data_IF_661104520364
#
_entry.id   IF_661104520364
#
_cell.length_a   1.000
_cell.length_b   1.000
_cell.length_c   1.000
_cell.angle_alpha   90.00
_cell.angle_beta   90.00
_cell.angle_gamma   90.00
#
_symmetry.space_group_name_H-M   'P 1'
#
loop_
_entity.id
_entity.type
_entity.pdbx_description
1 polymer ?
#
# COMPACT_ATOMS: atom_id res chain seq x y z
N UNK A 1 6.26 -0.09 -6.94
CA UNK A 1 5.70 1.25 -6.95
C UNK A 1 5.26 1.13 -8.36
N UNK A 2 4.95 2.28 -8.84
CA UNK A 2 4.95 2.58 -10.28
C UNK A 2 5.67 3.72 -11.53
N UNK A 3 6.51 3.13 -12.32
CA UNK A 3 7.38 4.43 -13.08
C UNK A 3 6.04 4.77 -13.83
N UNK A 4 6.49 6.27 -13.94
CA UNK A 4 6.06 7.22 -14.56
C UNK A 4 5.67 6.81 -15.95
N UNK A 5 6.30 5.92 -16.66
CA UNK A 5 6.25 5.36 -17.99
C UNK A 5 4.68 4.16 -17.98
N UNK A 6 4.94 3.68 -16.59
CA UNK A 6 3.69 2.96 -16.43
C UNK A 6 2.35 3.38 -16.44
N UNK A 7 2.64 4.41 -15.58
CA UNK A 7 1.38 5.63 -15.69
C UNK A 7 0.79 6.12 -16.98
N UNK A 8 1.43 6.43 -17.45
CA UNK A 8 1.59 7.25 -18.66
C UNK A 8 1.02 5.52 -19.88
N UNK A 9 0.89 4.95 -19.67
CA UNK A 9 0.52 3.71 -20.12
C UNK A 9 -0.50 3.66 -19.90
N UNK A 10 -0.93 3.25 -18.50
CA UNK A 10 -2.13 3.59 -18.14
C UNK A 10 -3.44 4.48 -18.52
N UNK A 11 -2.95 5.71 -18.64
CA UNK A 11 -3.85 6.95 -18.75
C UNK A 11 -4.11 6.37 -20.32
N UNK A 12 -2.76 6.25 -21.19
CA UNK A 12 -3.79 6.11 -22.49
C UNK A 12 -4.41 4.74 -23.28
N UNK A 13 -4.07 3.50 -22.45
CA UNK A 13 -4.69 2.21 -22.32
C UNK A 13 -6.34 2.79 -21.41
N UNK A 14 -6.51 3.79 -21.21
CA UNK A 14 -7.88 4.17 -20.20
C UNK A 14 -8.28 4.23 -21.17
N UNK A 15 -8.06 5.36 -22.29
CA UNK A 15 -8.53 6.56 -23.15
C UNK A 15 -9.65 7.79 -22.59
N UNK A 16 -8.93 7.92 -21.27
CA UNK A 16 -9.43 8.88 -20.25
C UNK A 16 -8.10 10.20 -20.10
N UNK A 17 -8.82 11.48 -20.26
CA UNK A 17 -7.96 12.70 -19.78
C UNK A 17 -7.52 12.45 -18.41
N UNK A 18 -6.21 13.02 -18.36
CA UNK A 18 -5.43 13.08 -16.78
C UNK A 18 -6.84 14.13 -15.83
N UNK A 19 -7.18 15.07 -16.71
CA UNK A 19 -8.65 15.57 -15.98
C UNK A 19 -9.91 14.77 -15.15
N UNK A 20 -10.02 13.97 -15.76
CA UNK A 20 -11.47 12.97 -16.09
C UNK A 20 -10.72 12.12 -14.92
N UNK A 21 -9.81 11.55 -14.93
CA UNK A 21 -8.63 10.28 -14.35
C UNK A 21 -8.68 12.05 -12.58
N UNK A 22 -8.46 12.44 -12.48
CA UNK A 22 -8.44 13.33 -11.40
C UNK A 22 -9.63 13.44 -10.77
N UNK A 23 -10.78 13.43 -11.55
CA UNK A 23 -11.81 13.96 -10.76
C UNK A 23 -12.74 12.43 -10.28
N UNK A 24 -12.33 11.42 -11.06
CA UNK A 24 -12.58 10.09 -10.47
C UNK A 24 -11.71 9.16 -9.10
N UNK A 25 -10.26 10.30 -9.17
CA UNK A 25 -9.66 10.16 -7.66
C UNK A 25 -10.60 11.25 -6.23
N UNK A 26 -11.73 12.07 -6.48
CA UNK A 26 -11.80 12.70 -5.93
C UNK A 26 -11.22 14.27 -5.33
N UNK A 27 -10.31 14.39 -6.48
CA UNK A 27 -9.43 15.29 -6.53
C UNK A 27 -9.87 16.77 -7.39
N UNK A 28 -9.00 17.69 -7.32
CA UNK A 28 -8.79 18.70 -8.14
C UNK A 28 -8.19 18.12 -9.32
N UNK A 29 -8.84 19.11 -10.63
CA UNK A 29 -8.87 18.88 -12.04
C UNK A 29 -7.29 18.77 -12.67
N UNK A 30 -6.46 19.53 -11.98
CA UNK A 30 -5.59 19.25 -12.47
C UNK A 30 -4.05 18.49 -11.66
N UNK A 31 -4.97 17.73 -10.70
CA UNK A 31 -3.96 17.01 -9.54
C UNK A 31 -3.27 15.74 -10.11
N UNK A 32 -3.77 14.75 -11.02
CA UNK A 32 -2.81 13.87 -11.90
C UNK A 32 -1.73 14.29 -12.97
N UNK A 33 -2.04 15.31 -13.17
CA UNK A 33 -1.09 15.89 -14.00
C UNK A 33 0.02 16.85 -13.16
N UNK A 34 -0.21 17.34 -12.49
CA UNK A 34 0.74 18.02 -11.26
C UNK A 34 1.63 16.34 -10.90
N UNK A 35 1.36 15.87 -10.26
CA UNK A 35 1.89 14.42 -9.89
C UNK A 35 2.66 13.94 -11.03
N UNK A 36 2.25 13.48 -11.98
CA UNK A 36 2.98 13.28 -13.42
C UNK A 36 4.48 13.74 -13.64
N UNK A 37 4.03 15.00 -13.55
CA UNK A 37 5.42 16.18 -13.38
C UNK A 37 6.07 16.24 -12.08
N UNK A 38 5.82 16.41 -11.01
CA UNK A 38 6.72 16.14 -9.88
C UNK A 38 7.27 14.83 -9.87
N UNK A 39 6.82 13.34 -10.31
CA UNK A 39 7.64 12.17 -9.85
C UNK A 39 8.34 12.49 -11.23
N UNK A 40 8.14 12.68 -12.42
CA UNK A 40 9.10 12.87 -13.91
C UNK A 40 10.25 13.28 -13.62
N UNK A 41 10.28 14.76 -13.18
CA UNK A 41 11.37 15.74 -12.65
C UNK A 41 12.18 14.98 -11.52
N UNK A 42 11.45 14.74 -10.44
CA UNK A 42 12.13 13.83 -9.46
C UNK A 42 13.18 12.78 -10.29
N UNK A 43 12.25 11.83 -11.22
CA UNK A 43 12.60 10.44 -11.48
C UNK A 43 12.46 9.59 -10.06
N UNK A 44 11.16 9.65 -10.20
CA UNK A 44 10.52 8.74 -8.95
C UNK A 44 9.34 8.30 -9.39
N UNK A 45 9.46 7.09 -8.85
CA UNK A 45 7.96 6.42 -8.87
C UNK A 45 6.67 7.16 -8.24
N UNK A 46 5.94 6.70 -8.95
CA UNK A 46 4.66 6.56 -7.72
C UNK A 46 4.25 6.09 -7.11
N UNK A 47 4.07 6.49 -5.80
CA UNK A 47 4.07 6.09 -4.26
C UNK A 47 2.30 5.00 -4.56
N UNK A 48 2.78 4.17 -3.34
CA UNK A 48 1.53 3.35 -3.14
C UNK A 48 0.33 4.13 -3.29
N UNK A 49 -0.16 4.98 -2.66
CA UNK A 49 -1.01 5.67 -2.31
C UNK A 49 -1.47 6.51 -3.90
N UNK A 50 -0.47 6.96 -4.53
CA UNK A 50 -1.02 7.44 -5.80
C UNK A 50 -1.25 5.97 -6.46
N UNK A 51 -0.90 4.96 -6.41
CA UNK A 51 -1.12 3.73 -6.91
C UNK A 51 -2.44 3.45 -7.02
N UNK A 52 -2.76 2.75 -5.25
CA UNK A 52 -4.29 3.24 -5.08
C UNK A 52 -5.33 4.19 -5.61
N UNK A 53 -4.97 5.22 -5.52
CA UNK A 53 -6.23 6.47 -6.30
C UNK A 53 -6.38 5.99 -7.77
N UNK A 54 -5.03 6.03 -8.32
CA UNK A 54 -5.38 5.63 -9.90
C UNK A 54 -5.79 4.18 -10.28
N UNK A 55 -5.55 3.07 -9.37
CA UNK A 55 -6.52 1.90 -9.63
C UNK A 55 -8.21 1.98 -9.21
N UNK A 56 -8.41 3.19 -8.70
CA UNK A 56 -9.72 2.92 -8.17
C UNK A 56 -9.89 4.08 -9.27
N UNK A 57 -9.58 4.97 -9.82
CA UNK A 57 -10.02 5.81 -11.33
C UNK A 57 -9.95 5.23 -12.20
N UNK A 58 -9.62 3.95 -11.96
CA UNK A 58 -9.60 3.62 -14.04
C UNK A 58 -10.10 2.36 -13.73
N UNK A 59 -10.57 0.95 -14.91
CA UNK A 59 -10.79 0.15 -15.05
C UNK A 59 -9.36 -1.03 -14.55
N UNK A 60 -10.19 -1.78 -13.61
CA UNK A 60 -9.00 -2.81 -12.58
C UNK A 60 -8.65 -3.96 -14.33
N UNK A 61 -8.91 -3.74 -15.53
CA UNK A 61 -8.66 -4.70 -16.14
C UNK A 61 -7.05 -4.15 -17.10
N UNK A 62 -7.51 -2.55 -16.86
CA UNK A 62 -6.55 -2.10 -17.63
C UNK A 62 -5.52 -1.75 -16.76
N UNK A 63 -5.54 -1.42 -15.38
CA UNK A 63 -4.87 -1.44 -14.07
C UNK A 63 -3.83 -2.86 -14.40
N UNK A 64 -4.41 -4.06 -14.20
CA UNK A 64 -3.81 -5.48 -14.15
C UNK A 64 -2.93 -5.88 -15.29
N UNK A 65 -3.43 -5.36 -16.63
CA UNK A 65 -2.48 -5.29 -17.78
C UNK A 65 -1.41 -4.58 -17.44
N UNK A 66 -0.92 -3.67 -16.80
CA UNK A 66 0.19 -2.87 -16.55
C UNK A 66 0.94 -3.03 -15.37
N UNK A 67 0.59 -3.60 -14.05
CA UNK A 67 0.32 -3.74 -12.83
C UNK A 67 0.75 -4.61 -12.60
N UNK A 68 2.20 -5.59 -12.10
CA UNK A 68 2.65 -6.83 -11.75
C UNK A 68 1.18 -7.51 -10.40
N UNK A 69 1.49 -8.66 -10.21
CA UNK A 69 -0.10 -9.43 -9.33
C UNK A 69 -0.04 -8.81 -7.73
N UNK A 70 1.12 -8.80 -7.54
CA UNK A 70 1.19 -8.00 -6.28
C UNK A 70 0.65 -7.22 -5.76
N UNK A 71 1.40 -5.41 -6.44
CA UNK A 71 0.85 -4.33 -6.27
C UNK A 71 -0.48 -4.12 -6.91
N UNK A 72 -1.16 -5.31 -7.94
CA UNK A 72 -2.47 -5.37 -8.39
C UNK A 72 -3.73 -5.61 -6.95
N UNK A 73 -3.16 -6.66 -6.03
CA UNK A 73 -3.16 -7.19 -4.56
C UNK A 73 -3.25 -6.03 -3.57
N UNK A 74 -2.09 -5.29 -3.41
CA UNK A 74 -1.89 -4.26 -2.67
C UNK A 74 -2.84 -3.13 -2.53
N UNK A 75 -2.85 -2.83 -3.78
CA UNK A 75 -3.94 -1.56 -4.63
C UNK A 75 -5.29 -2.01 -4.10
N UNK A 76 -6.09 -3.57 -4.15
CA UNK A 76 -7.56 -4.14 -4.16
C UNK A 76 -7.35 -3.87 -2.24
N UNK A 77 -6.45 -4.40 -1.73
CA UNK A 77 -6.41 -4.29 -0.35
C UNK A 77 -6.95 -2.70 0.84
N UNK A 78 -7.85 -2.85 1.53
CA UNK A 78 -7.94 -2.10 2.50
C UNK A 78 -6.79 -2.11 3.97
N UNK A 79 -6.21 -3.92 3.91
CA UNK A 79 -4.96 -3.71 4.55
C UNK A 79 -3.48 -3.73 4.02
N UNK A 80 -2.31 -3.22 4.94
CA UNK A 80 -1.26 -3.16 4.47
C UNK A 80 -0.65 -4.49 4.37
N UNK A 81 -1.19 -5.36 5.59
CA UNK A 81 -0.35 -6.72 6.18
C UNK A 81 -1.83 -7.80 5.86
N UNK A 82 -2.08 -8.59 5.17
CA UNK A 82 -2.89 -9.68 5.26
C UNK A 82 -3.02 -10.49 6.46
N UNK A 83 -4.28 -10.67 7.04
CA UNK A 83 -4.35 -11.81 8.16
C UNK A 83 -3.45 -13.02 8.51
N UNK A 84 -3.15 -13.44 7.34
CA UNK A 84 -2.39 -14.36 7.01
C UNK A 84 -0.94 -13.90 7.39
N UNK A 85 -0.06 -13.52 6.41
CA UNK A 85 0.87 -12.64 6.89
C UNK A 85 1.40 -12.47 8.39
N UNK A 86 0.42 -11.51 9.20
CA UNK A 86 -0.09 -11.26 10.70
C UNK A 86 0.11 -12.33 11.41
N UNK A 87 -0.76 -13.80 11.11
CA UNK A 87 -0.61 -14.88 11.75
C UNK A 87 0.59 -15.54 11.83
N UNK A 88 1.20 -15.61 10.60
CA UNK A 88 2.71 -16.00 10.73
C UNK A 88 4.03 -15.26 11.09
N UNK A 89 3.34 -13.41 11.20
CA UNK A 89 4.30 -12.61 11.55
C UNK A 89 4.61 -13.54 13.57
N UNK A 90 3.34 -13.71 14.00
CA UNK A 90 3.14 -14.10 15.14
C UNK A 90 3.95 -15.03 15.95
N UNK A 91 3.82 -16.15 14.90
CA UNK A 91 4.11 -17.73 15.15
C UNK A 91 5.76 -17.40 15.06
N UNK A 92 6.16 -16.72 13.63
CA UNK A 92 7.78 -16.42 13.87
C UNK A 92 8.38 -15.36 14.99
N UNK A 93 7.88 -15.02 15.64
CA UNK A 93 7.80 -14.04 16.66
C UNK A 93 8.01 -14.42 18.11
N UNK A 94 9.18 -14.17 18.99
CA UNK A 94 9.02 -14.27 20.34
C UNK A 94 7.67 -14.06 21.23
N UNK A 95 6.95 -13.22 20.57
CA UNK A 95 6.07 -12.13 21.07
C UNK A 95 5.30 -12.64 20.86
N UNK A 96 4.28 -12.45 22.48
CA UNK A 96 2.66 -13.03 22.88
C UNK A 96 2.05 -11.26 22.25
N UNK A 97 0.93 -11.95 21.79
CA UNK A 97 -0.58 -10.85 21.51
C UNK A 97 -0.06 -10.37 22.43
N UNK A 98 0.13 -9.82 23.47
CA UNK A 98 -0.12 -9.11 24.95
C UNK A 98 0.76 -8.42 25.01
N UNK A 99 1.85 -8.49 24.97
CA UNK A 99 3.09 -8.36 24.70
C UNK A 99 3.76 -6.83 23.62
N UNK A 100 2.82 -7.38 22.49
CA UNK A 100 2.86 -6.85 21.18
C UNK A 100 1.96 -5.36 21.29
N UNK A 101 0.54 -5.68 22.06
CA UNK A 101 0.00 -4.95 22.28
C UNK A 101 0.34 -3.47 23.33
N UNK A 102 1.27 -3.91 24.43
CA UNK A 102 2.22 -3.26 25.25
C UNK A 102 2.84 -2.52 24.14
N UNK A 103 3.69 -2.88 23.64
CA UNK A 103 4.86 -2.17 23.01
C UNK A 103 3.99 -1.23 21.48
N UNK A 104 3.29 -1.48 20.97
CA UNK A 104 2.67 -0.70 20.48
C UNK A 104 1.53 0.58 20.70
N UNK A 105 1.47 -0.05 21.88
CA UNK A 105 0.72 1.74 22.72
C UNK A 105 -0.59 1.06 22.57
N UNK A 106 -1.32 -0.06 22.18
CA UNK A 106 -2.80 -0.27 21.50
C UNK A 106 -3.27 -1.20 22.97
N UNK A 107 -4.65 -0.96 22.71
CA UNK A 107 -5.27 -1.85 23.56
C UNK A 107 -5.62 -2.94 23.16
N UNK A 108 -5.40 -4.23 23.47
CA UNK A 108 -5.52 -5.88 23.15
C UNK A 108 -6.05 -6.11 22.59
N UNK A 109 -7.83 -5.45 22.59
CA UNK A 109 -8.40 -5.89 21.91
C UNK A 109 -8.54 -5.10 20.76
N UNK A 110 -8.14 -4.15 20.18
CA UNK A 110 -7.24 -3.51 18.88
C UNK A 110 -6.47 -4.17 18.34
N UNK A 111 -5.80 -5.24 18.53
CA UNK A 111 -4.95 -5.70 17.87
C UNK A 111 -5.74 -7.24 17.26
N UNK A 112 -6.41 -7.38 18.85
CA UNK A 112 -7.54 -8.77 18.15
C UNK A 112 -8.76 -8.36 17.52
N UNK A 113 -9.14 -7.58 17.30
CA UNK A 113 -10.18 -7.40 16.52
C UNK A 113 -9.72 -6.50 15.41
N UNK A 114 -8.49 -5.61 15.05
CA UNK A 114 -7.83 -5.60 13.66
C UNK A 114 -7.36 -6.37 12.76
N UNK A 115 -6.72 -7.58 13.83
CA UNK A 115 -5.96 -9.23 13.06
C UNK A 115 -7.54 -10.21 12.81
N UNK A 116 -8.57 -10.53 13.79
CA UNK A 116 -9.47 -11.84 14.00
C UNK A 116 -10.79 -11.45 13.02
N UNK A 117 -11.23 -10.12 13.09
CA UNK A 117 -12.30 -9.60 12.21
C UNK A 117 -12.12 -8.59 11.24
N UNK A 118 -11.14 -7.99 10.88
CA UNK A 118 -11.30 -6.57 9.79
C UNK A 118 -10.58 -7.87 8.87
N UNK A 119 -9.60 -8.88 8.80
CA UNK A 119 -9.10 -8.82 7.54
C UNK A 119 -7.57 -8.57 6.87
N UNK A 120 -6.98 -7.90 8.28
CA UNK A 120 -5.50 -7.38 8.16
C UNK A 120 -5.25 -6.08 8.90
N UNK A 121 -4.07 -5.98 9.01
CA UNK A 121 -3.04 -5.04 9.48
C UNK A 121 -3.08 -3.48 8.46
N UNK A 122 -3.45 -2.68 9.12
CA UNK A 122 -3.22 -1.37 8.48
C UNK A 122 -2.17 -0.50 8.47
N UNK A 123 -1.50 0.11 7.35
CA UNK A 123 0.06 0.67 7.47
C UNK A 123 0.32 1.48 8.40
N UNK A 124 -0.39 2.36 8.79
CA UNK A 124 0.58 2.61 10.24
C UNK A 124 1.22 1.90 10.83
N UNK A 125 0.29 1.10 11.42
CA UNK A 125 0.21 -0.13 12.85
C UNK A 125 1.69 -1.34 12.01
N UNK A 126 1.83 -1.58 10.54
CA UNK A 126 2.93 -1.97 10.04
C UNK A 126 4.06 -1.50 10.20
N UNK A 127 3.91 -0.37 10.27
CA UNK A 127 5.44 0.97 9.94
C UNK A 127 5.88 1.27 11.75
N UNK A 128 4.43 0.78 12.83
CA UNK A 128 4.89 1.03 13.79
C UNK A 128 5.90 -0.27 14.26
N UNK A 129 4.90 -1.69 13.98
CA UNK A 129 5.90 -3.04 13.80
C UNK A 129 6.71 -2.82 13.47
N UNK A 130 7.21 -2.20 12.45
CA UNK A 130 9.07 -2.21 11.49
C UNK A 130 9.66 -1.29 12.41
N UNK A 131 9.23 -0.78 13.12
CA UNK A 131 10.36 0.22 14.28
C UNK A 131 10.58 -0.72 15.35
N UNK A 132 9.46 -1.19 15.74
CA UNK A 132 9.71 -2.40 16.92
C UNK A 132 10.61 -3.39 16.63
N UNK A 133 10.36 -4.05 15.61
CA UNK A 133 10.73 -5.58 15.11
C UNK A 133 10.70 -5.22 14.11
N UNK A 134 11.96 -4.83 13.41
CA UNK A 134 12.01 -4.53 11.95
C UNK A 134 13.06 -6.02 11.22
N UNK A 135 13.27 -6.92 11.96
CA UNK A 135 13.88 -8.37 11.65
C UNK A 135 12.48 -9.33 11.55
N UNK A 136 11.66 -9.37 12.13
CA UNK A 136 10.70 -10.48 12.20
C UNK A 136 9.58 -9.87 11.47
N UNK A 137 9.18 -8.59 11.08
CA UNK A 137 8.36 -8.21 10.37
C UNK A 137 8.91 -8.19 8.54
N UNK A 138 9.98 -7.86 8.40
CA UNK A 138 10.73 -8.23 7.15
C UNK A 138 10.08 -9.47 6.43
N UNK A 139 10.23 -10.56 7.69
CA UNK A 139 10.48 -11.99 7.15
C UNK A 139 8.55 -12.13 6.09
N UNK A 140 7.83 -11.28 6.78
CA UNK A 140 6.14 -11.78 6.30
C UNK A 140 6.18 -10.71 5.05
N UNK A 141 6.72 -9.47 5.39
CA UNK A 141 6.54 -8.39 4.17
C UNK A 141 7.35 -9.37 2.95
N UNK A 142 5.90 -8.72 1.59
CA UNK A 142 6.71 -8.87 0.24
C UNK A 142 7.60 -7.72 -0.05
N UNK A 143 8.43 -7.98 -0.93
CA UNK A 143 9.30 -7.06 -1.68
C UNK A 143 8.60 -5.56 -1.65
N UNK A 144 7.90 -5.39 -1.98
CA UNK A 144 6.72 -4.03 -2.74
C UNK A 144 6.51 -3.79 -1.41
N UNK A 145 5.70 -4.31 -0.47
CA UNK A 145 5.82 -3.53 1.40
C UNK A 145 6.69 -3.29 2.02
N UNK A 146 7.48 -4.03 1.90
CA UNK A 146 8.89 -3.94 2.43
C UNK A 146 9.51 -2.32 2.06
N UNK A 147 9.56 -2.36 0.50
CA UNK A 147 9.92 -0.86 -0.51
C UNK A 147 8.99 -0.05 -0.15
N UNK A 148 7.88 0.32 0.06
CA UNK A 148 6.72 1.11 0.71
C UNK A 148 7.44 1.51 1.85
N UNK A 149 7.42 0.65 2.93
CA UNK A 149 7.73 0.94 4.41
C UNK A 149 8.89 1.75 4.96
N UNK A 150 10.03 1.70 3.74
CA UNK A 150 11.67 1.85 3.91
C UNK A 150 11.36 3.01 3.20
N UNK A 151 10.65 3.58 2.06
CA UNK A 151 9.58 4.98 1.86
C UNK A 151 9.67 6.20 3.09
N UNK A 152 8.95 5.29 4.14
CA UNK A 152 7.91 5.89 4.98
C UNK A 152 9.01 6.33 6.52
N UNK A 153 9.69 5.48 6.69
CA UNK A 153 10.73 5.49 7.34
C UNK A 153 11.78 6.86 8.13
#
# INVERSE_FOLDING_TARGET
MLSIVQVQKIIELSKLSPREISKKMGKSEKYLSVQISIYRDKNLPFTTHLCKLLFRAISPRIYKSIVGPELFKLCQSEYFLSAEQFYKFIKNSNFKQKDLAILMGLDSKTIYMGIREHGGVKFHLVKKLFEICPIEISYVLTGIQLEVILDHL
#
